data_IF_572615314068
#
_entry.id   IF_572615314068
#
_cell.length_a   1.000
_cell.length_b   1.000
_cell.length_c   1.000
_cell.angle_alpha   90.00
_cell.angle_beta   90.00
_cell.angle_gamma   90.00
#
_symmetry.space_group_name_H-M   'P 1'
#
loop_
_entity.id
_entity.type
_entity.pdbx_description
1 polymer ?
#
# COMPACT_ATOMS: atom_id res chain seq x y z
N UNK A 1 -13.35 -1.00 -2.53
CA UNK A 1 -12.23 -1.17 -3.80
C UNK A 1 -13.02 -0.03 -4.77
N UNK A 2 -12.02 0.56 -5.20
CA UNK A 2 -12.32 1.78 -6.41
C UNK A 2 -12.32 0.42 -7.92
N UNK A 3 -12.79 0.52 -8.89
CA UNK A 3 -12.69 -0.22 -9.82
C UNK A 3 -12.05 0.56 -11.41
N UNK A 4 -11.31 -0.28 -11.77
CA UNK A 4 -10.34 0.31 -12.74
C UNK A 4 -11.55 1.26 -13.98
N UNK A 5 -12.49 0.94 -14.42
CA UNK A 5 -13.48 1.38 -14.95
C UNK A 5 -14.15 2.65 -14.44
N UNK A 6 -14.33 2.60 -13.17
CA UNK A 6 -14.84 3.80 -12.62
C UNK A 6 -13.93 4.84 -12.90
N UNK A 7 -12.17 4.84 -12.83
CA UNK A 7 -11.20 5.84 -12.84
C UNK A 7 -11.01 6.01 -14.34
N UNK A 8 -11.27 5.16 -15.27
CA UNK A 8 -11.09 5.38 -16.46
C UNK A 8 -12.14 6.23 -16.87
N UNK A 9 -13.33 6.07 -16.60
CA UNK A 9 -14.86 7.29 -16.46
C UNK A 9 -14.04 8.79 -16.29
N UNK A 10 -13.66 8.67 -14.86
CA UNK A 10 -13.33 10.19 -14.02
C UNK A 10 -12.62 10.57 -15.36
N UNK A 11 -11.45 9.96 -15.57
CA UNK A 11 -10.17 10.53 -16.20
C UNK A 11 -10.99 11.11 -17.85
N UNK A 12 -11.98 9.81 -18.14
CA UNK A 12 -12.06 10.28 -19.52
C UNK A 12 -13.29 11.47 -19.84
N UNK A 13 -13.89 11.89 -18.45
CA UNK A 13 -14.66 12.56 -18.46
C UNK A 13 -14.27 14.23 -18.10
N UNK A 14 -13.46 14.13 -17.37
CA UNK A 14 -12.60 15.50 -16.74
C UNK A 14 -10.84 15.35 -17.38
N UNK A 15 -10.65 16.56 -18.15
CA UNK A 15 -9.64 16.60 -18.51
C UNK A 15 -8.39 17.49 -17.12
N UNK A 16 -9.11 18.09 -16.25
CA UNK A 16 -8.26 18.83 -15.59
C UNK A 16 -8.44 18.16 -14.43
N UNK A 17 -8.13 17.01 -14.30
CA UNK A 17 -7.60 16.16 -13.07
C UNK A 17 -6.02 16.02 -13.34
N UNK A 18 -5.32 16.46 -12.17
CA UNK A 18 -3.95 16.43 -12.28
C UNK A 18 -3.46 14.97 -11.35
N UNK A 19 -4.03 15.14 -10.63
CA UNK A 19 -3.71 14.12 -9.44
C UNK A 19 -4.78 13.03 -9.08
N UNK A 20 -4.34 11.46 -9.06
CA UNK A 20 -5.11 10.46 -8.11
C UNK A 20 -4.57 10.16 -6.96
N UNK A 21 -5.28 10.04 -5.96
CA UNK A 21 -5.61 9.65 -4.77
C UNK A 21 -5.96 8.71 -4.39
N UNK A 22 -5.59 7.48 -3.93
CA UNK A 22 -6.35 5.96 -3.83
C UNK A 22 -5.58 5.79 -2.45
N UNK A 23 -6.34 4.68 -1.68
CA UNK A 23 -6.40 3.84 -0.60
C UNK A 23 -6.23 2.14 -1.45
N UNK A 24 -4.31 1.83 -1.27
CA UNK A 24 -3.95 0.72 -1.71
C UNK A 24 -3.44 0.18 -0.96
N UNK A 25 -3.46 -1.30 0.14
CA UNK A 25 -4.65 -2.20 0.00
C UNK A 25 -5.52 -0.95 0.50
N UNK A 26 -7.00 -1.42 0.89
CA UNK A 26 -8.17 -1.45 1.65
C UNK A 26 -7.58 -1.80 3.56
N UNK A 27 -8.09 -1.37 4.41
CA UNK A 27 -8.00 -1.69 5.66
C UNK A 27 -8.66 -3.35 6.01
N UNK A 28 -9.24 -3.58 5.03
CA UNK A 28 -9.46 -5.25 4.52
C UNK A 28 -8.85 -6.29 3.93
N UNK A 29 -7.79 -5.73 3.41
CA UNK A 29 -6.62 -6.31 2.76
C UNK A 29 -6.68 -6.46 1.32
N UNK A 30 -8.33 -5.44 0.66
CA UNK A 30 -8.25 -5.55 -0.95
C UNK A 30 -7.61 -4.85 -1.83
N UNK A 31 -6.65 -5.25 -2.93
CA UNK A 31 -6.08 -4.77 -3.81
C UNK A 31 -6.42 -4.20 -4.93
N UNK A 32 -7.05 -2.74 -5.79
CA UNK A 32 -7.03 -2.25 -6.88
C UNK A 32 -6.15 -3.03 -7.94
N UNK A 33 -6.70 -3.12 -8.73
CA UNK A 33 -5.51 -3.04 -10.26
C UNK A 33 -4.52 -1.71 -10.69
N UNK A 34 -3.93 -1.78 -9.44
CA UNK A 34 -2.96 -1.01 -8.83
C UNK A 34 -2.19 -0.55 -10.60
N UNK A 35 -1.15 -1.05 -10.61
CA UNK A 35 -0.36 -1.22 -11.95
C UNK A 35 -1.14 -0.50 -13.35
N UNK A 36 -2.17 -1.23 -13.89
CA UNK A 36 -3.22 -0.52 -14.26
C UNK A 36 -3.67 0.74 -14.50
N UNK A 37 -4.06 0.99 -12.95
CA UNK A 37 -4.50 2.44 -12.88
C UNK A 37 -3.39 3.74 -12.93
N UNK A 38 -2.28 2.90 -12.41
CA UNK A 38 -0.86 3.71 -12.15
C UNK A 38 -0.55 3.80 -14.04
N UNK A 39 -0.31 2.90 -14.75
CA UNK A 39 -0.58 3.56 -16.20
C UNK A 39 -1.53 3.98 -17.14
N UNK A 40 -2.72 4.26 -16.41
CA UNK A 40 -3.48 5.07 -17.42
C UNK A 40 -3.34 6.66 -16.77
N UNK A 41 -2.82 6.81 -15.31
CA UNK A 41 -2.62 7.64 -14.90
C UNK A 41 -1.53 8.25 -15.77
N UNK A 42 -0.47 7.84 -16.09
CA UNK A 42 0.96 7.92 -16.62
C UNK A 42 0.47 8.40 -17.97
N UNK A 43 -0.38 7.82 -18.64
CA UNK A 43 -0.61 8.01 -20.10
C UNK A 43 -0.91 9.84 -20.56
N UNK A 44 -1.62 10.13 -19.00
CA UNK A 44 -2.93 11.20 -19.22
C UNK A 44 -2.15 12.36 -18.42
N UNK A 45 -0.78 12.19 -18.13
CA UNK A 45 0.06 13.28 -17.31
C UNK A 45 -0.63 13.39 -15.52
N UNK A 46 -1.27 12.37 -15.19
CA UNK A 46 -1.91 12.44 -13.77
C UNK A 46 -1.22 11.63 -12.92
N UNK A 47 -0.94 13.10 -11.82
CA UNK A 47 0.13 11.94 -10.98
C UNK A 47 -0.43 11.20 -9.59
N UNK A 48 -0.23 9.79 -8.98
CA UNK A 48 -0.62 8.69 -8.31
C UNK A 48 0.08 9.12 -7.28
N UNK A 49 -0.93 9.45 -6.15
CA UNK A 49 -0.39 9.32 -4.52
C UNK A 49 -1.36 8.12 -3.85
N UNK A 50 -0.86 7.51 -3.45
CA UNK A 50 -1.44 5.99 -2.41
C UNK A 50 -1.14 6.21 -0.87
N UNK A 51 -2.23 5.97 -0.68
CA UNK A 51 -2.49 5.91 1.07
C UNK A 51 -2.04 4.18 0.95
N UNK A 52 -0.65 4.00 1.18
CA UNK A 52 -0.65 2.60 1.33
C UNK A 52 -0.25 2.37 2.87
N UNK A 53 -0.87 2.87 3.88
CA UNK A 53 -0.57 2.57 5.08
C UNK A 53 -0.69 0.80 5.66
N UNK A 54 -0.90 0.42 5.27
CA UNK A 54 -1.80 -1.57 4.96
C UNK A 54 -0.54 -2.00 4.68
N UNK A 55 0.47 -1.70 3.69
CA UNK A 55 1.06 -2.35 2.69
C UNK A 55 2.63 -2.21 3.35
N UNK A 56 3.11 -1.66 4.13
CA UNK A 56 4.18 -0.90 4.40
C UNK A 56 5.49 -2.81 4.13
N UNK A 57 4.47 -4.04 4.54
CA UNK A 57 5.31 -5.61 4.34
C UNK A 57 5.21 -6.11 2.89
N UNK A 58 5.08 -4.86 2.13
CA UNK A 58 4.30 -5.73 0.55
C UNK A 58 5.82 -6.07 -0.16
N UNK A 59 6.83 -5.30 0.19
CA UNK A 59 8.04 -5.85 -1.00
C UNK A 59 9.02 -6.51 0.13
N UNK A 60 8.63 -7.07 1.45
CA UNK A 60 9.16 -8.12 1.68
C UNK A 60 9.02 -9.74 1.72
N UNK A 61 8.13 -9.79 0.55
CA UNK A 61 7.55 -11.11 -0.01
C UNK A 61 7.10 -11.27 -1.63
N UNK A 62 7.54 -12.41 -2.12
CA UNK A 62 7.27 -12.26 -3.50
C UNK A 62 5.88 -12.95 -3.73
N UNK A 63 4.99 -13.17 -2.85
CA UNK A 63 3.19 -13.47 -2.49
C UNK A 63 2.61 -12.44 -2.65
N UNK A 64 3.43 -11.52 -1.65
CA UNK A 64 2.28 -10.25 -1.21
C UNK A 64 2.23 -9.28 -2.83
N UNK A 65 1.56 -8.91 -2.84
CA UNK A 65 1.43 -7.62 -3.29
C UNK A 65 2.71 -6.58 -4.29
N UNK A 66 3.25 -6.20 -5.58
CA UNK A 66 4.09 -5.30 -5.43
C UNK A 66 3.41 -4.25 -4.95
N UNK A 67 4.61 -3.16 -4.15
CA UNK A 67 4.27 -2.16 -3.17
C UNK A 67 4.05 -0.75 -4.82
N UNK A 68 3.28 0.36 -4.70
CA UNK A 68 2.82 1.34 -5.08
C UNK A 68 3.86 1.93 -5.90
N UNK A 69 5.11 2.01 -4.75
CA UNK A 69 6.09 2.52 -5.36
C UNK A 69 6.95 1.64 -6.96
N UNK A 70 6.78 0.49 -6.41
CA UNK A 70 7.66 -0.23 -7.35
C UNK A 70 6.60 -0.28 -8.41
N UNK A 71 5.54 -0.42 -8.35
CA UNK A 71 4.64 0.16 -9.56
C UNK A 71 4.76 1.16 -10.20
N UNK A 72 5.28 2.39 -9.59
CA UNK A 72 5.63 3.56 -10.14
C UNK A 72 4.69 4.46 -9.62
N UNK A 73 4.22 4.71 -8.78
CA UNK A 73 3.31 5.53 -8.22
C UNK A 73 4.15 7.14 -7.99
N UNK A 74 3.99 8.23 -8.11
CA UNK A 74 4.45 9.31 -7.67
C UNK A 74 5.01 9.47 -6.01
N UNK A 75 4.28 8.93 -5.25
CA UNK A 75 4.17 9.02 -3.78
C UNK A 75 2.97 7.84 -3.12
N UNK A 76 3.99 7.67 -1.53
CA UNK A 76 2.92 6.59 -1.27
C UNK A 76 3.51 6.67 0.27
N UNK A 77 1.97 7.01 0.95
CA UNK A 77 2.45 7.17 2.41
C UNK A 77 2.18 5.48 3.34
N UNK A 78 3.11 5.02 3.93
CA UNK A 78 3.27 3.76 4.74
C UNK A 78 3.00 4.10 5.91
N UNK A 79 2.36 3.23 6.73
CA UNK A 79 2.19 2.84 8.17
C UNK A 79 3.18 1.45 8.82
N UNK A 80 4.69 1.96 9.43
CA UNK A 80 4.98 1.16 9.58
C UNK A 80 5.02 0.41 10.74
N UNK A 81 4.37 0.86 11.50
CA UNK A 81 4.05 0.92 13.04
C UNK A 81 2.58 -0.73 12.48
N UNK A 82 1.85 -0.37 11.75
CA UNK A 82 0.59 -1.17 11.57
C UNK A 82 0.93 -2.83 11.19
N UNK A 83 2.12 -2.68 9.80
CA UNK A 83 2.76 -4.21 9.48
C UNK A 83 4.02 -4.45 9.31
N UNK A 84 4.85 -3.39 9.39
CA UNK A 84 6.61 -3.13 9.36
C UNK A 84 6.92 -3.46 10.98
N UNK A 85 6.59 -3.16 12.22
CA UNK A 85 6.76 -3.85 13.48
C UNK A 85 7.59 -2.52 13.54
N UNK A 86 7.18 -1.30 13.57
CA UNK A 86 7.78 -0.21 14.10
C UNK A 86 6.67 0.12 15.19
N UNK A 87 7.56 1.05 16.35
CA UNK A 87 6.38 1.49 17.03
C UNK A 87 5.46 2.33 16.43
N UNK A 88 4.52 2.61 17.29
CA UNK A 88 3.03 3.30 17.23
C UNK A 88 3.41 4.72 16.94
N UNK A 89 2.57 5.41 15.86
CA UNK A 89 2.84 6.55 14.94
C UNK A 89 3.79 6.98 14.13
N UNK A 90 5.21 5.43 14.00
CA UNK A 90 5.88 5.33 12.93
C UNK A 90 4.78 5.29 11.51
N UNK A 91 5.42 6.35 10.99
CA UNK A 91 5.23 6.35 9.51
C UNK A 91 6.11 6.59 8.18
N UNK A 92 6.15 6.13 7.03
CA UNK A 92 7.30 6.69 6.01
C UNK A 92 6.72 7.57 4.90
N UNK A 93 6.90 8.56 4.27
CA UNK A 93 6.46 9.17 3.02
C UNK A 93 7.56 8.71 1.68
N UNK A 94 6.95 7.58 1.00
CA UNK A 94 8.12 7.44 -0.22
C UNK A 94 8.00 8.36 -1.56
N UNK A 95 8.65 8.57 -1.78
CA UNK A 95 9.01 9.42 -3.02
C UNK A 95 9.84 9.01 -4.45
N UNK A 96 8.47 8.80 -5.40
CA UNK A 96 9.65 8.60 -6.71
C UNK A 96 9.91 9.71 -7.05
N UNK A 97 10.99 9.58 -8.17
CA UNK A 97 12.22 10.38 -9.06
C UNK A 97 11.50 11.41 -9.84
N UNK A 98 9.84 11.26 -10.10
CA UNK A 98 8.76 12.07 -10.58
C UNK A 98 8.44 13.20 -10.14
N UNK A 99 8.87 13.47 -8.54
CA UNK A 99 8.44 14.42 -7.78
C UNK A 99 9.61 15.30 -7.17
N UNK A 100 9.81 16.23 -7.31
CA UNK A 100 10.68 17.34 -6.41
C UNK A 100 10.66 17.02 -4.73
N UNK A 101 11.47 16.62 -4.67
CA UNK A 101 11.75 15.96 -3.67
C UNK A 101 12.08 17.53 -2.33
N UNK A 102 12.34 18.67 -3.07
CA UNK A 102 12.87 19.73 -2.01
C UNK A 102 11.35 20.26 -1.58
N UNK A 103 10.25 20.11 -3.07
CA UNK A 103 8.86 20.98 -1.99
C UNK A 103 8.03 19.98 -1.74
N UNK A 104 8.20 19.18 -1.25
CA UNK A 104 7.17 17.84 -0.54
C UNK A 104 8.88 18.00 0.81
N UNK A 105 9.65 18.05 0.73
CA UNK A 105 10.45 18.27 2.12
C UNK A 105 9.48 19.79 2.90
N UNK A 106 9.87 20.52 1.64
CA UNK A 106 8.92 22.03 2.35
C UNK A 106 8.23 21.83 2.95
N UNK A 107 7.08 21.40 1.87
CA UNK A 107 5.49 21.02 3.03
C UNK A 107 5.70 20.18 3.76
N UNK A 108 6.46 19.14 3.81
CA UNK A 108 6.27 18.21 5.38
C UNK A 108 6.77 19.61 6.55
N UNK A 109 7.41 19.70 6.17
CA UNK A 109 8.33 20.94 7.31
C UNK A 109 7.14 21.82 7.77
N UNK A 110 6.40 22.73 6.93
CA UNK A 110 5.21 23.54 6.94
C UNK A 110 4.25 22.53 8.16
N UNK A 111 4.27 21.91 7.86
CA UNK A 111 2.94 20.95 8.58
C UNK A 111 3.31 19.94 9.79
N UNK A 112 4.54 19.64 9.73
CA UNK A 112 4.83 18.96 10.63
C UNK A 112 5.59 19.30 11.80
N UNK A 113 5.62 18.88 13.28
CA UNK A 113 6.47 19.54 14.05
C UNK A 113 8.05 19.35 13.43
N UNK A 114 8.90 20.06 13.86
CA UNK A 114 10.83 20.38 13.47
C UNK A 114 11.18 19.26 14.88
N UNK A 115 10.52 18.82 15.59
CA UNK A 115 11.61 18.25 16.77
C UNK A 115 11.01 16.52 16.44
N UNK A 116 11.83 16.10 16.03
CA UNK A 116 12.13 14.50 15.89
C UNK A 116 11.83 13.71 16.96
N UNK A 117 11.34 12.22 17.10
CA UNK A 117 11.70 11.69 18.05
C UNK A 117 12.31 10.26 17.70
N UNK A 118 13.79 10.38 18.25
CA UNK A 118 14.98 9.65 17.89
C UNK A 118 14.38 8.13 17.90
N UNK A 119 13.36 8.11 19.27
CA UNK A 119 13.19 6.46 19.73
C UNK A 119 12.13 5.86 18.14
N UNK A 120 11.60 6.97 17.88
CA UNK A 120 10.44 6.53 16.66
C UNK A 120 11.46 6.36 15.31
N UNK A 121 12.49 7.16 15.00
CA UNK A 121 13.18 6.70 14.17
C UNK A 121 14.23 5.67 14.23
N UNK A 122 14.38 5.50 15.32
CA UNK A 122 15.17 3.94 15.53
C UNK A 122 14.44 2.89 15.18
N UNK A 123 13.02 3.11 16.08
CA UNK A 123 12.23 1.74 15.65
C UNK A 123 11.95 1.68 14.10
N UNK A 124 11.70 2.73 12.98
CA UNK A 124 11.77 2.24 11.79
C UNK A 124 12.92 1.65 11.64
N UNK A 125 14.03 2.65 11.27
CA UNK A 125 15.28 1.40 11.23
C UNK A 125 15.47 -0.07 11.88
N UNK A 126 14.95 -0.51 13.28
CA UNK A 126 15.28 -1.74 13.44
C UNK A 126 13.89 -1.96 13.00
N UNK A 127 12.43 -1.85 12.33
CA UNK A 127 11.39 -2.41 11.51
C UNK A 127 11.89 -2.60 10.19
N UNK A 128 12.76 -1.91 9.50
CA UNK A 128 13.24 -2.30 8.30
C UNK A 128 14.28 -3.41 8.22
N UNK A 129 15.07 -3.07 8.99
CA UNK A 129 16.50 -4.21 9.45
C UNK A 129 16.04 -5.74 9.44
N UNK A 130 15.01 -5.36 10.50
CA UNK A 130 14.50 -7.41 11.23
C UNK A 130 13.41 -7.79 9.67
N UNK A 131 12.80 -6.47 8.80
CA UNK A 131 11.98 -6.78 7.16
C UNK A 131 12.73 -7.66 6.42
N UNK A 132 13.95 -7.04 6.47
CA UNK A 132 15.22 -7.16 5.22
C UNK A 132 15.76 -8.34 5.73
N UNK A 133 16.11 -9.02 6.72
CA UNK A 133 16.80 -10.19 6.88
C UNK A 133 15.62 -11.21 7.27
N UNK A 134 14.72 -11.38 7.91
CA UNK A 134 13.53 -11.92 8.48
C UNK A 134 12.22 -12.10 7.59
N UNK A 135 12.06 -10.91 7.22
CA UNK A 135 10.68 -10.86 6.60
C UNK A 135 10.17 -11.99 5.36
N UNK A 136 10.87 -12.29 4.79
CA UNK A 136 10.83 -13.54 3.99
C UNK A 136 9.97 -14.48 4.71
N UNK A 137 10.64 -15.45 5.71
CA UNK A 137 10.22 -16.35 6.65
C UNK A 137 9.04 -15.87 7.41
N UNK A 138 9.22 -15.07 8.17
CA UNK A 138 8.43 -14.21 9.13
C UNK A 138 6.87 -14.22 8.60
N UNK A 139 6.79 -13.59 6.94
CA UNK A 139 5.38 -13.65 6.14
C UNK A 139 4.95 -14.91 5.45
N UNK A 140 6.35 -16.10 5.60
CA UNK A 140 5.86 -16.85 4.64
C UNK A 140 4.76 -17.29 6.02
N UNK A 141 5.12 -17.63 6.74
CA UNK A 141 4.35 -17.94 7.85
C UNK A 141 3.51 -17.58 8.73
N UNK A 142 3.36 -16.41 8.13
CA UNK A 142 1.73 -15.19 8.45
C UNK A 142 1.05 -15.85 7.02
N UNK A 143 1.36 -16.08 6.25
CA UNK A 143 0.71 -16.13 4.85
C UNK A 143 0.14 -17.92 5.56
N UNK A 144 0.69 -18.66 5.36
CA UNK A 144 0.68 -20.09 5.51
C UNK A 144 -0.49 -20.29 6.71
N UNK A 145 -0.56 -19.34 7.80
CA UNK A 145 -0.98 -19.20 9.01
C UNK A 145 -2.52 -18.81 8.36
N UNK A 146 -2.58 -17.62 7.60
CA UNK A 146 -4.06 -16.98 6.79
C UNK A 146 -4.68 -18.20 6.09
N UNK A 147 -4.22 -18.71 5.23
CA UNK A 147 -4.21 -19.86 4.51
C UNK A 147 -4.87 -20.58 5.27
N UNK A 148 -4.29 -21.22 6.35
CA UNK A 148 -5.04 -22.23 7.42
C UNK A 148 -5.96 -21.27 8.04
N UNK A 149 -6.09 -21.24 8.75
CA UNK A 149 -7.64 -20.27 9.16
C UNK A 149 -8.67 -20.12 8.14
N UNK A 150 -8.02 -19.21 6.68
CA UNK A 150 -9.43 -19.69 6.34
C UNK A 150 -10.16 -20.98 5.54
N UNK A 151 -9.17 -21.80 5.71
CA UNK A 151 -9.85 -23.16 5.05
C UNK A 151 -10.67 -23.62 6.48
N UNK A 152 -9.95 -23.30 7.67
CA UNK A 152 -10.96 -23.92 9.09
C UNK A 152 -12.20 -23.23 8.92
N UNK A 153 -12.34 -21.91 9.18
CA UNK A 153 -13.25 -21.04 8.65
C UNK A 153 -14.52 -21.43 7.81
N UNK A 154 -13.92 -21.74 6.31
CA UNK A 154 -15.01 -21.73 5.69
C UNK A 154 -15.58 -23.38 5.83
N UNK A 155 -14.96 -24.13 7.07
CA UNK A 155 -15.73 -25.41 6.94
C UNK A 155 -17.05 -25.31 8.17
N UNK A 156 -17.07 -23.92 8.80
CA UNK A 156 -18.31 -23.68 9.64
C UNK A 156 -19.44 -23.52 9.48
N UNK A 157 -20.52 -24.07 9.31
CA UNK A 157 -22.06 -23.67 9.01
C UNK A 157 -22.16 -22.16 8.76
N UNK A 158 -22.50 -21.55 7.62
CA UNK A 158 -23.00 -20.40 8.13
C UNK A 158 -21.56 -19.11 7.79
N UNK A 159 -20.45 -19.56 8.33
CA UNK A 159 -19.10 -18.46 7.75
C UNK A 159 -18.58 -19.00 6.32
N UNK A 160 -18.50 -17.57 5.88
CA UNK A 160 -17.70 -17.84 4.50
C UNK A 160 -16.69 -16.85 4.71
N UNK A 161 -14.96 -17.09 4.63
CA UNK A 161 -14.03 -16.13 4.43
C UNK A 161 -13.39 -16.13 2.92
N UNK A 162 -14.03 -14.66 2.40
CA UNK A 162 -13.45 -14.76 1.19
C UNK A 162 -11.97 -14.85 0.70
N UNK A 163 -11.71 -15.26 -0.51
CA UNK A 163 -10.48 -15.32 -0.86
C UNK A 163 -10.04 -14.09 -2.41
N UNK A 164 -9.07 -14.38 -2.73
CA UNK A 164 -8.49 -13.65 -4.15
C UNK A 164 -9.77 -14.21 -4.98
N UNK A 165 -9.55 -15.37 -5.40
CA UNK A 165 -10.38 -16.07 -6.40
C UNK A 165 -12.06 -15.38 -5.99
N UNK A 166 -12.31 -15.23 -4.93
CA UNK A 166 -14.40 -15.03 -4.83
C UNK A 166 -14.13 -13.45 -5.32
N UNK A 167 -13.03 -12.30 -5.71
CA UNK A 167 -13.07 -10.93 -5.38
C UNK A 167 -12.64 -10.93 -6.70
N UNK A 168 -11.48 -11.85 -7.52
CA UNK A 168 -11.10 -11.62 -8.87
C UNK A 168 -12.39 -10.81 -10.12
N UNK A 169 -13.48 -11.38 -10.02
CA UNK A 169 -14.50 -11.15 -10.92
C UNK A 169 -15.07 -9.69 -10.62
N UNK A 170 -14.62 -8.49 -9.23
CA UNK A 170 -15.32 -7.54 -9.10
C UNK A 170 -13.97 -6.54 -8.90
N UNK A 171 -12.99 -7.21 -9.84
CA UNK A 171 -11.45 -6.40 -10.01
C UNK A 171 -10.85 -6.11 -8.72
N UNK A 172 -11.18 -7.06 -8.04
CA UNK A 172 -9.74 -6.82 -6.61
C UNK A 172 -8.76 -8.22 -6.70
N UNK A 173 -7.58 -7.93 -6.60
CA UNK A 173 -6.62 -8.63 -7.09
C UNK A 173 -6.16 -9.09 -5.84
N UNK A 174 -6.39 -9.01 -4.73
CA UNK A 174 -6.00 -9.85 -3.37
C UNK A 174 -7.20 -9.24 -2.28
#
# INVERSE_FOLDING_TARGET
NISFESIYKAISDNRYIKCLFLLNPTYYGACSQLEKIIKLCKDNNIKVLVDEAHGAHFPFHKELPPSSIELGADMAAISIHKTGGALTQASALLINNTVDDKKVLQTINMLQSTSASYLLMSSIDGARYNLDINGERQLSNALNLARYARNKLNRIDGIKVYSPQDLKSKGVEF
#
